data_IF_474115153691
#
_entry.id   IF_474115153691
#
_cell.length_a   1.000
_cell.length_b   1.000
_cell.length_c   1.000
_cell.angle_alpha   90.00
_cell.angle_beta   90.00
_cell.angle_gamma   90.00
#
_symmetry.space_group_name_H-M   'P 1'
#
loop_
_entity.id
_entity.type
_entity.pdbx_description
1 polymer ?
#
# COMPACT_ATOMS: atom_id res chain seq x y z
N UNK A 1 26.85 -3.93 14.02
CA UNK A 1 27.16 -3.60 12.75
C UNK A 1 26.80 -4.91 11.61
N UNK A 2 27.40 -6.13 12.21
CA UNK A 2 27.19 -7.30 11.72
C UNK A 2 25.21 -7.48 11.65
N UNK A 3 24.44 -7.10 12.38
CA UNK A 3 23.01 -7.14 12.18
C UNK A 3 22.35 -6.06 11.60
N UNK A 4 22.65 -5.04 11.34
CA UNK A 4 22.61 -4.16 9.57
C UNK A 4 22.59 -4.57 8.55
N UNK A 5 23.12 -5.52 8.32
CA UNK A 5 23.97 -6.35 7.25
C UNK A 5 22.92 -7.58 6.63
N UNK A 6 22.56 -8.10 7.67
CA UNK A 6 21.73 -9.08 7.82
C UNK A 6 20.67 -8.29 7.31
N UNK A 7 20.22 -7.86 7.99
CA UNK A 7 18.85 -6.86 7.90
C UNK A 7 18.50 -6.37 6.44
N UNK A 8 18.89 -5.74 5.72
CA UNK A 8 19.34 -5.30 4.89
C UNK A 8 19.04 -6.05 3.10
N UNK A 9 19.59 -7.35 3.61
CA UNK A 9 19.36 -8.38 2.37
C UNK A 9 17.98 -9.00 2.21
N UNK A 10 16.88 -8.77 3.31
CA UNK A 10 15.49 -8.55 2.74
C UNK A 10 15.41 -8.11 1.81
N UNK A 11 15.10 -6.51 2.00
CA UNK A 11 14.78 -5.26 1.38
C UNK A 11 15.54 -5.15 0.17
N UNK A 12 17.13 -5.56 -0.32
CA UNK A 12 17.81 -5.46 -1.60
C UNK A 12 16.86 -6.84 -2.36
N UNK A 13 16.63 -7.98 -2.06
CA UNK A 13 15.76 -9.16 -2.36
C UNK A 13 14.73 -8.35 -2.71
N UNK A 14 13.48 -8.00 -2.31
CA UNK A 14 12.40 -7.37 -2.82
C UNK A 14 12.42 -6.28 -3.93
N UNK A 15 13.17 -5.34 -3.23
CA UNK A 15 13.64 -4.02 -4.58
C UNK A 15 14.42 -5.08 -5.96
N UNK A 16 14.98 -6.26 -5.95
CA UNK A 16 15.54 -6.61 -7.12
C UNK A 16 14.35 -7.67 -7.98
N UNK A 17 13.56 -8.22 -7.21
CA UNK A 17 12.65 -8.49 -7.24
C UNK A 17 11.37 -8.06 -8.06
N UNK A 18 11.42 -6.69 -7.25
CA UNK A 18 10.19 -5.88 -7.95
C UNK A 18 10.11 -4.89 -9.29
N UNK A 19 11.32 -4.94 -9.79
CA UNK A 19 12.36 -4.52 -10.89
C UNK A 19 11.67 -5.11 -11.98
N UNK A 20 11.54 -6.37 -11.54
CA UNK A 20 10.69 -7.01 -12.55
C UNK A 20 9.50 -6.82 -13.53
N UNK A 21 8.82 -7.30 -13.96
CA UNK A 21 7.28 -7.36 -14.46
C UNK A 21 6.59 -7.35 -13.28
N UNK A 22 5.66 -6.67 -12.98
CA UNK A 22 4.62 -6.68 -12.03
C UNK A 22 3.51 -8.09 -12.40
N UNK A 23 3.11 -8.83 -12.00
CA UNK A 23 2.34 -9.67 -12.14
C UNK A 23 0.73 -9.21 -12.55
N UNK A 24 0.24 -7.68 -11.67
CA UNK A 24 -0.77 -6.88 -12.02
C UNK A 24 -1.70 -7.53 -11.78
N UNK A 25 -3.06 -7.73 -12.63
CA UNK A 25 -4.34 -8.55 -12.76
C UNK A 25 -3.97 -9.93 -12.59
N UNK A 26 -3.59 -10.92 -13.21
CA UNK A 26 -3.39 -12.45 -13.45
C UNK A 26 -3.00 -12.60 -11.62
N UNK A 27 -2.50 -11.83 -10.46
CA UNK A 27 -2.17 -11.64 -9.13
C UNK A 27 -3.40 -11.76 -8.27
N UNK A 28 -4.28 -10.22 -9.09
CA UNK A 28 -5.49 -9.89 -8.48
C UNK A 28 -6.13 -10.70 -8.60
N UNK A 29 -6.40 -11.80 -9.60
CA UNK A 29 -7.36 -12.64 -10.01
C UNK A 29 -7.34 -13.80 -9.10
N UNK A 30 -5.96 -14.20 -9.04
CA UNK A 30 -5.37 -15.58 -8.42
C UNK A 30 -5.86 -15.73 -6.56
N UNK A 31 -5.30 -13.95 -6.30
CA UNK A 31 -5.73 -13.75 -4.94
C UNK A 31 -7.21 -12.89 -4.62
N UNK A 32 -8.07 -13.29 -5.26
CA UNK A 32 -9.50 -12.98 -4.97
C UNK A 32 -10.53 -13.66 -4.24
N UNK A 33 -10.60 -13.14 -3.28
CA UNK A 33 -11.66 -14.29 -2.32
C UNK A 33 -12.76 -14.51 -2.43
N UNK A 34 -13.14 -14.04 -3.74
CA UNK A 34 -14.16 -14.66 -4.31
C UNK A 34 -13.81 -14.77 -6.58
N UNK A 35 -14.20 -16.50 -6.68
CA UNK A 35 -13.60 -16.40 -8.35
C UNK A 35 -14.12 -15.20 -9.18
N UNK A 36 -13.67 -14.56 -10.01
CA UNK A 36 -14.36 -13.63 -10.63
C UNK A 36 -12.81 -13.63 -11.95
N UNK A 37 -13.70 -12.99 -13.24
CA UNK A 37 -12.88 -12.61 -14.28
C UNK A 37 -12.59 -11.12 -14.61
N UNK A 38 -11.56 -10.51 -12.79
CA UNK A 38 -11.34 -9.79 -12.97
C UNK A 38 -11.60 -8.32 -13.49
N UNK A 39 -12.99 -8.63 -14.02
CA UNK A 39 -13.38 -6.88 -14.16
C UNK A 39 -13.76 -6.43 -12.84
N UNK A 40 -13.73 -6.44 -11.96
CA UNK A 40 -14.00 -5.77 -10.44
C UNK A 40 -12.15 -5.05 -10.65
N UNK A 41 -11.40 -5.34 -10.82
CA UNK A 41 -10.43 -5.00 -10.53
C UNK A 41 -9.79 -3.73 -11.76
N UNK A 42 -10.54 -3.53 -12.32
CA UNK A 42 -10.73 -2.61 -13.55
C UNK A 42 -10.62 -1.39 -12.85
N UNK A 43 -10.01 0.12 -12.92
CA UNK A 43 -10.11 1.13 -12.70
C UNK A 43 -11.59 1.96 -13.36
N UNK A 44 -11.89 2.68 -12.39
CA UNK A 44 -13.12 3.30 -12.93
C UNK A 44 -13.09 4.73 -13.13
N UNK A 45 -13.51 5.60 -14.19
CA UNK A 45 -13.06 6.50 -14.31
C UNK A 45 -14.06 7.70 -12.93
N UNK A 46 -15.13 7.01 -12.91
CA UNK A 46 -16.07 7.98 -11.73
C UNK A 46 -15.62 6.92 -10.45
N UNK A 47 -14.82 6.78 -10.45
CA UNK A 47 -13.86 5.86 -9.03
C UNK A 47 -13.09 6.92 -8.40
N UNK A 48 -13.09 6.78 -7.01
CA UNK A 48 -12.46 7.87 -6.23
C UNK A 48 -10.93 7.55 -6.21
N UNK A 49 -10.02 8.00 -6.23
CA UNK A 49 -8.41 7.89 -5.98
C UNK A 49 -8.01 7.52 -4.63
N UNK A 50 -7.06 6.57 -4.30
CA UNK A 50 -6.57 6.72 -3.14
C UNK A 50 -5.37 6.39 -3.11
N UNK A 51 -4.29 6.34 -2.20
CA UNK A 51 -3.15 6.32 -2.12
C UNK A 51 -2.82 5.20 -0.89
N UNK A 52 -2.27 4.25 -1.34
CA UNK A 52 -1.87 3.13 0.10
C UNK A 52 -0.26 2.85 0.03
N UNK A 53 0.09 2.75 1.32
CA UNK A 53 1.04 1.97 1.79
C UNK A 53 1.60 0.78 1.94
N UNK A 54 2.24 -0.21 1.74
CA UNK A 54 2.87 -1.31 1.94
C UNK A 54 4.45 -1.26 2.81
N UNK A 55 3.88 -0.49 3.97
CA UNK A 55 5.93 -0.26 4.64
C UNK A 55 5.83 -1.44 5.51
N UNK A 56 7.53 -1.68 5.10
CA UNK A 56 8.38 -2.49 5.85
C UNK A 56 9.17 -1.66 6.72
N UNK A 57 9.08 -1.84 8.04
CA UNK A 57 10.15 -1.29 8.73
C UNK A 57 10.97 -2.70 9.60
N UNK A 58 11.75 -2.08 10.44
CA UNK A 58 12.84 -2.73 11.59
C UNK A 58 11.72 -3.14 12.73
N UNK A 59 11.68 -4.54 13.52
CA UNK A 59 10.58 -4.68 14.86
C UNK A 59 11.67 -5.51 15.21
N UNK A 60 12.06 -5.44 16.65
CA UNK A 60 13.19 -6.49 16.89
C UNK A 60 13.89 -7.63 16.23
N UNK A 61 14.50 -6.88 15.44
CA UNK A 61 15.71 -7.20 14.48
C UNK A 61 15.05 -8.17 13.24
N UNK A 62 14.11 -8.09 12.68
CA UNK A 62 13.04 -8.35 11.56
C UNK A 62 12.53 -7.54 11.20
N UNK A 63 11.69 -7.47 9.63
CA UNK A 63 11.26 -6.90 8.91
C UNK A 63 9.82 -7.34 9.07
N UNK A 64 9.07 -6.11 9.72
CA UNK A 64 7.82 -6.28 10.03
C UNK A 64 6.52 -4.87 8.83
N UNK A 65 5.72 -5.89 8.24
CA UNK A 65 4.49 -4.63 7.64
C UNK A 65 3.61 -3.83 8.53
N UNK A 66 3.34 -2.94 8.38
CA UNK A 66 2.70 -1.91 8.91
C UNK A 66 1.34 -1.82 8.52
N UNK A 67 0.57 -2.16 9.56
CA UNK A 67 -0.80 -2.22 9.25
C UNK A 67 -1.43 -1.83 10.66
N UNK A 68 -2.83 -0.85 10.63
CA UNK A 68 -3.78 0.15 10.80
C UNK A 68 -4.80 -1.31 11.15
N UNK A 69 -5.50 -0.87 12.42
CA UNK A 69 -6.80 -0.75 12.91
C UNK A 69 -7.81 0.36 12.12
N UNK A 70 -8.75 0.49 11.10
CA UNK A 70 -9.35 1.58 10.91
C UNK A 70 -10.26 2.18 12.03
N UNK A 71 -10.13 3.08 12.23
CA UNK A 71 -10.90 3.92 12.90
C UNK A 71 -12.63 3.81 12.77
N UNK A 72 -13.24 3.82 13.97
CA UNK A 72 -14.68 3.15 13.79
C UNK A 72 -15.07 4.89 13.06
N UNK A 73 -16.09 4.69 12.02
CA UNK A 73 -16.91 5.94 11.37
C UNK A 73 -18.09 5.02 10.56
N UNK A 74 -19.17 5.62 11.08
CA UNK A 74 -20.60 5.33 10.77
C UNK A 74 -20.84 5.23 8.85
N UNK A 75 -20.22 5.93 8.42
CA UNK A 75 -20.70 6.15 6.50
C UNK A 75 -18.99 5.26 6.14
N UNK A 76 -18.49 4.65 6.96
CA UNK A 76 -17.10 4.04 6.25
C UNK A 76 -17.53 2.20 6.40
N UNK A 77 -17.25 1.58 5.35
CA UNK A 77 -17.44 0.49 5.10
C UNK A 77 -16.54 -0.52 5.47
N UNK A 78 -15.31 0.07 5.39
CA UNK A 78 -14.08 -0.41 6.06
C UNK A 78 -14.05 0.14 7.64
N UNK A 79 -14.46 0.67 7.92
CA UNK A 79 -14.53 0.67 9.63
C UNK A 79 -14.52 -0.39 10.17
N UNK A 80 -13.39 -0.12 11.62
CA UNK A 80 -12.33 -1.25 12.48
C UNK A 80 -11.82 -2.54 11.52
N UNK A 81 -11.68 -2.60 10.35
CA UNK A 81 -10.45 -3.16 9.61
C UNK A 81 -9.36 -3.66 9.74
N UNK A 82 -8.61 -4.36 9.35
CA UNK A 82 -7.35 -4.19 9.44
C UNK A 82 -6.97 -3.85 7.75
N UNK A 83 -6.26 -2.57 8.00
CA UNK A 83 -5.30 -2.49 6.61
C UNK A 83 -4.25 -1.53 6.70
N UNK A 84 -3.52 -1.79 5.46
CA UNK A 84 -2.69 -1.15 5.13
C UNK A 84 -2.78 0.73 5.51
N UNK A 85 -2.27 1.70 6.04
CA UNK A 85 -2.94 2.62 6.02
C UNK A 85 -2.28 3.61 4.46
N UNK A 86 -3.39 4.72 4.03
CA UNK A 86 -3.80 4.98 3.16
C UNK A 86 -5.29 5.47 3.37
N UNK A 87 -5.59 6.57 2.04
CA UNK A 87 -6.48 7.32 2.02
C UNK A 87 -6.84 8.15 0.74
N UNK A 88 -7.52 9.34 0.74
CA UNK A 88 -8.27 9.74 -0.86
C UNK A 88 -7.06 10.59 -1.22
N UNK A 89 -7.13 10.58 -2.12
CA UNK A 89 -5.89 11.49 -3.13
C UNK A 89 -7.06 13.13 -2.92
N UNK A 90 -6.60 14.18 -2.20
CA UNK A 90 -6.78 15.30 -2.09
C UNK A 90 -5.97 16.06 -3.41
N UNK A 91 -6.49 17.56 -3.60
CA UNK A 91 -6.20 18.69 -4.16
C UNK A 91 -4.70 18.87 -4.09
N UNK A 92 -3.98 18.87 -2.71
CA UNK A 92 -2.90 18.59 -2.55
C UNK A 92 -1.93 17.99 -3.18
N UNK A 93 -2.13 16.40 -3.73
CA UNK A 93 -1.85 15.64 -3.51
C UNK A 93 -0.97 15.80 -5.42
N UNK A 94 0.28 15.56 -5.66
CA UNK A 94 0.63 15.66 -6.91
C UNK A 94 0.86 14.11 -7.46
N UNK A 95 0.82 13.41 -6.38
CA UNK A 95 0.73 11.48 -7.04
C UNK A 95 0.56 10.78 -6.05
N UNK A 96 0.04 9.46 -6.76
CA UNK A 96 -0.87 8.35 -5.74
C UNK A 96 0.63 8.29 -4.45
N UNK A 97 1.72 7.97 -5.21
CA UNK A 97 2.67 8.20 -3.79
C UNK A 97 2.92 8.97 -3.03
N UNK A 98 2.52 9.91 -3.35
CA UNK A 98 2.42 11.41 -2.16
C UNK A 98 0.96 11.13 -1.30
N UNK A 99 0.10 10.62 -1.73
CA UNK A 99 -1.16 11.03 -1.29
C UNK A 99 -0.82 9.42 -0.02
N UNK A 100 0.26 8.28 -0.51
CA UNK A 100 -0.18 7.23 0.27
C UNK A 100 0.95 7.64 1.82
N UNK A 101 2.22 8.35 0.86
CA UNK A 101 2.92 8.74 1.87
C UNK A 101 2.48 10.00 3.33
N UNK A 102 1.79 10.62 2.83
CA UNK A 102 0.71 11.88 3.76
C UNK A 102 0.31 10.69 4.16
N UNK A 103 -0.61 10.15 4.31
CA UNK A 103 -1.72 9.11 4.67
C UNK A 103 -0.66 8.30 5.90
N UNK A 104 0.42 7.72 5.37
CA UNK A 104 1.17 7.16 6.64
C UNK A 104 1.54 8.25 7.27
N UNK A 105 2.11 9.32 7.17
CA UNK A 105 2.06 10.41 8.14
C UNK A 105 0.99 10.75 9.35
N UNK A 106 -0.07 10.75 8.54
CA UNK A 106 -1.41 11.22 9.32
C UNK A 106 -2.09 10.52 9.95
N UNK A 107 -1.75 9.20 9.83
CA UNK A 107 -2.34 8.09 10.17
C UNK A 107 -1.55 6.99 11.62
N UNK A 108 -0.02 7.01 11.15
CA UNK A 108 0.36 6.60 12.11
C UNK A 108 2.01 7.24 12.65
N UNK A 109 2.04 8.42 12.23
CA UNK A 109 3.26 9.45 12.42
C UNK A 109 4.72 9.09 12.03
N UNK A 110 5.07 7.85 10.92
CA UNK A 110 6.40 7.84 9.91
C UNK A 110 6.36 9.39 8.86
N UNK A 111 7.36 10.07 9.64
CA UNK A 111 7.69 10.57 8.97
C UNK A 111 8.15 10.39 7.28
N UNK A 112 7.91 10.89 6.25
CA UNK A 112 7.69 10.62 4.90
C UNK A 112 9.05 10.82 4.46
N UNK A 113 9.92 11.87 5.33
CA UNK A 113 11.48 11.62 4.86
C UNK A 113 12.14 10.82 5.45
N UNK A 114 12.18 10.08 5.82
CA UNK A 114 12.68 8.63 6.47
C UNK A 114 12.36 7.70 5.64
N UNK A 115 11.19 7.54 4.72
CA UNK A 115 9.97 6.33 3.99
C UNK A 115 11.37 6.37 2.74
N UNK A 116 11.62 5.11 2.05
CA UNK A 116 11.83 5.14 1.31
C UNK A 116 11.05 4.08 -0.16
N UNK A 117 10.38 4.81 -1.04
CA UNK A 117 9.46 4.15 -2.14
C UNK A 117 10.71 3.23 -2.74
N UNK A 118 9.54 2.01 -3.04
CA UNK A 118 10.38 1.27 -3.98
C UNK A 118 9.49 0.79 -4.88
N UNK A 119 8.62 0.93 -5.57
CA UNK A 119 7.91 0.65 -6.49
C UNK A 119 5.87 1.38 -6.69
N UNK A 120 5.51 1.44 -7.22
CA UNK A 120 4.02 1.41 -7.59
C UNK A 120 3.60 0.07 -8.11
N UNK A 121 2.76 -0.53 -7.45
CA UNK A 121 1.55 -1.51 -7.97
C UNK A 121 0.51 -1.37 -8.65
N UNK A 122 0.45 -2.53 -9.41
CA UNK A 122 -1.09 -2.25 -10.25
C UNK A 122 -2.06 -1.86 -9.60
N UNK A 123 -3.12 -0.45 -9.91
CA UNK A 123 -3.89 -0.49 -9.56
C UNK A 123 -5.19 -1.55 -9.01
N UNK A 124 -5.89 -1.39 -7.62
CA UNK A 124 -7.12 -2.13 -7.76
C UNK A 124 -8.38 -1.42 -7.64
N UNK A 125 -9.59 -1.78 -8.04
CA UNK A 125 -10.77 -1.15 -7.91
C UNK A 125 -11.46 -1.86 -6.83
N UNK A 126 -12.02 -1.15 -6.11
CA UNK A 126 -12.17 -1.64 -4.40
C UNK A 126 -13.83 -1.10 -4.53
N UNK A 127 -15.07 -1.73 -5.36
CA UNK A 127 -16.89 -1.67 -5.59
C UNK A 127 -17.34 -0.95 -4.10
N UNK A 128 -16.95 -1.47 -2.95
CA UNK A 128 -18.02 -1.36 -2.02
C UNK A 128 -17.73 -0.03 -1.23
N UNK A 129 -16.76 0.70 -1.96
CA UNK A 129 -16.37 1.89 -1.38
C UNK A 129 -16.16 2.82 -2.74
N UNK A 130 -16.34 2.66 -3.82
CA UNK A 130 -15.94 3.00 -5.43
C UNK A 130 -14.76 3.64 -5.33
N UNK A 131 -13.63 3.04 -5.21
CA UNK A 131 -12.37 3.90 -4.90
C UNK A 131 -11.32 2.74 -5.77
N UNK A 132 -10.38 3.73 -6.57
CA UNK A 132 -9.44 3.14 -7.19
C UNK A 132 -8.50 2.82 -6.26
N UNK A 133 -7.52 2.26 -5.81
CA UNK A 133 -6.27 2.10 -4.59
C UNK A 133 -5.20 1.89 -5.96
N UNK A 134 -4.37 3.11 -5.37
CA UNK A 134 -3.26 2.85 -6.25
C UNK A 134 -2.08 2.43 -4.76
N UNK A 135 -1.42 1.00 -4.92
CA UNK A 135 -0.62 0.65 -4.20
C UNK A 135 0.58 1.50 -4.26
N UNK A 136 1.65 1.20 -2.81
CA UNK A 136 3.51 1.57 -2.93
C UNK A 136 3.88 0.47 -2.10
N UNK A 137 4.77 -0.33 -2.38
CA UNK A 137 5.59 -0.93 -1.45
C UNK A 137 6.82 0.34 -1.19
N UNK A 138 7.38 0.42 0.42
CA UNK A 138 8.06 0.90 0.78
C UNK A 138 8.84 0.67 2.36
N UNK A 139 10.06 1.14 2.39
CA UNK A 139 10.60 0.61 3.65
C UNK A 139 11.07 2.25 4.41
N UNK A 140 11.23 1.41 5.97
CA UNK A 140 12.09 2.96 6.81
C UNK A 140 12.70 2.26 7.66
N UNK A 141 14.28 2.34 7.88
CA UNK A 141 15.09 2.49 8.89
C UNK A 141 15.14 2.88 10.55
#
# INVERSE_FOLDING_TARGET
MLFCYLGMEFIRRLEERLKGELPGRSAQVEMSAVPTNGGHFVQRENGRNAGVLSLFFPNKGEWSLALIRRAFHEKDHHSRQISFPGGSFEAKDVTFEQTALREEEEEIKVVQSKVKVIVELSNVYIPVSNFNVFPSVAYTE
#
